data_IF_288137712508
#
_entry.id   IF_288137712508
#
_cell.length_a   1.000
_cell.length_b   1.000
_cell.length_c   1.000
_cell.angle_alpha   90.00
_cell.angle_beta   90.00
_cell.angle_gamma   90.00
#
_symmetry.space_group_name_H-M   'P 1'
#
loop_
_entity.id
_entity.type
_entity.pdbx_description
1 polymer ?
#
# COMPACT_ATOMS: atom_id res chain seq x y z
N UNK A 1 5.99 -4.55 -25.10
CA UNK A 1 5.83 -5.79 -24.58
C UNK A 1 4.53 -6.44 -24.40
N UNK A 2 4.54 -7.86 -24.59
CA UNK A 2 2.82 -8.51 -24.34
C UNK A 2 3.52 -9.93 -23.81
N UNK A 3 3.45 -10.33 -22.23
CA UNK A 3 2.99 -11.39 -21.34
C UNK A 3 1.72 -12.00 -21.85
N UNK A 4 2.10 -13.33 -22.19
CA UNK A 4 0.51 -14.44 -22.08
C UNK A 4 1.20 -15.56 -21.24
N UNK A 5 0.67 -15.10 -20.05
CA UNK A 5 0.58 -16.11 -18.68
C UNK A 5 -0.25 -17.23 -19.21
N UNK A 6 0.35 -18.63 -19.18
CA UNK A 6 -0.82 -19.27 -19.74
C UNK A 6 -1.18 -19.92 -18.19
N UNK A 7 -0.65 -20.62 -16.78
CA UNK A 7 -0.88 -20.84 -15.89
C UNK A 7 -1.21 -19.72 -14.81
N UNK A 8 -2.15 -20.08 -13.42
CA UNK A 8 -3.12 -19.53 -12.67
C UNK A 8 -1.53 -18.55 -11.75
N UNK A 9 -0.55 -19.28 -11.64
CA UNK A 9 0.62 -18.36 -10.92
C UNK A 9 1.74 -18.71 -11.86
N UNK A 10 2.67 -17.37 -11.99
CA UNK A 10 3.53 -17.58 -13.39
C UNK A 10 4.70 -16.84 -12.50
N UNK A 11 6.36 -17.04 -12.22
CA UNK A 11 7.24 -16.73 -11.65
C UNK A 11 8.32 -16.38 -12.39
N UNK A 12 8.86 -15.22 -12.83
CA UNK A 12 9.92 -14.85 -13.24
C UNK A 12 10.97 -14.69 -13.03
N UNK A 13 12.17 -14.50 -13.16
CA UNK A 13 13.63 -13.71 -12.49
C UNK A 13 13.93 -13.22 -13.79
N UNK A 14 14.25 -11.71 -13.69
CA UNK A 14 14.90 -10.82 -14.61
C UNK A 14 16.08 -10.23 -14.06
N UNK A 15 17.01 -9.72 -15.45
CA UNK A 15 18.49 -9.42 -15.36
C UNK A 15 17.66 -8.04 -14.62
N UNK A 16 16.65 -7.24 -15.62
CA UNK A 16 16.23 -6.07 -15.05
C UNK A 16 14.34 -5.95 -15.57
N UNK A 17 14.05 -5.15 -14.61
CA UNK A 17 12.65 -5.22 -15.16
C UNK A 17 12.14 -3.51 -14.96
N UNK A 18 12.08 -3.01 -16.59
CA UNK A 18 11.96 -1.86 -16.13
C UNK A 18 10.93 -1.23 -17.45
N UNK A 19 10.16 -0.33 -17.12
CA UNK A 19 9.41 -0.15 -18.12
C UNK A 19 9.71 1.39 -18.66
N UNK A 20 10.25 1.79 -19.95
CA UNK A 20 10.56 3.42 -20.45
C UNK A 20 9.29 4.13 -20.97
N UNK A 21 9.91 5.25 -21.05
CA UNK A 21 9.14 5.96 -21.27
C UNK A 21 8.31 5.70 -22.73
N UNK A 22 6.83 5.90 -22.87
CA UNK A 22 6.26 5.93 -23.85
C UNK A 22 6.19 4.24 -24.49
N UNK A 23 6.91 3.75 -23.37
CA UNK A 23 6.23 1.64 -23.83
C UNK A 23 5.91 1.14 -23.16
N UNK A 24 4.91 -0.08 -23.04
CA UNK A 24 4.22 -0.46 -22.13
C UNK A 24 4.40 -2.02 -22.45
N UNK A 25 4.57 -2.95 -21.32
CA UNK A 25 4.12 -3.80 -20.70
C UNK A 25 2.94 -4.22 -20.54
N UNK A 26 2.31 -5.20 -21.21
CA UNK A 26 1.06 -5.84 -21.01
C UNK A 26 1.30 -7.47 -20.14
N UNK A 27 0.02 -7.89 -19.42
CA UNK A 27 0.13 -8.90 -18.97
C UNK A 27 -0.91 -9.64 -19.33
N UNK A 28 -1.42 -10.83 -20.16
CA UNK A 28 -2.28 -11.43 -20.63
C UNK A 28 -2.78 -12.66 -20.17
N UNK A 29 -3.47 -12.27 -18.72
CA UNK A 29 -3.15 -13.64 -18.00
C UNK A 29 -4.75 -14.56 -18.00
N UNK A 30 -4.55 -16.02 -17.10
CA UNK A 30 -5.81 -16.35 -17.71
C UNK A 30 -7.55 -15.85 -16.95
N UNK A 31 -7.33 -14.96 -15.58
CA UNK A 31 -8.44 -14.27 -15.26
C UNK A 31 -7.60 -13.51 -14.23
N UNK A 32 -8.71 -12.29 -13.45
CA UNK A 32 -8.62 -11.67 -12.60
C UNK A 32 -7.63 -12.18 -11.35
N UNK A 33 -7.88 -13.26 -10.88
CA UNK A 33 -7.02 -13.77 -9.44
C UNK A 33 -5.84 -14.65 -10.23
N UNK A 34 -5.07 -14.73 -11.63
CA UNK A 34 -3.81 -14.98 -11.73
C UNK A 34 -2.83 -14.30 -11.19
N UNK A 35 -1.95 -15.19 -10.79
CA UNK A 35 -0.02 -13.72 -10.35
C UNK A 35 0.50 -13.79 -11.04
N UNK A 36 1.34 -12.35 -11.51
CA UNK A 36 2.37 -12.91 -12.44
C UNK A 36 3.58 -12.37 -11.35
N UNK A 37 4.40 -12.80 -10.98
CA UNK A 37 5.80 -12.65 -9.62
C UNK A 37 7.02 -12.35 -10.85
N UNK A 38 7.30 -11.32 -10.91
CA UNK A 38 8.53 -10.45 -11.69
C UNK A 38 9.43 -10.23 -10.51
N UNK A 39 10.13 -11.15 -10.53
CA UNK A 39 11.77 -10.94 -9.63
C UNK A 39 12.98 -10.20 -10.18
N UNK A 40 13.19 -9.32 -9.82
CA UNK A 40 14.81 -8.91 -10.38
C UNK A 40 15.54 -9.28 -9.71
N UNK A 41 17.04 -9.92 -10.35
CA UNK A 41 17.94 -10.41 -9.22
C UNK A 41 19.47 -9.50 -10.19
N UNK A 42 19.56 -8.35 -11.04
CA UNK A 42 20.37 -7.38 -11.42
C UNK A 42 20.47 -6.48 -10.40
N UNK A 43 21.41 -5.45 -10.42
CA UNK A 43 22.19 -4.93 -9.43
C UNK A 43 21.37 -3.44 -9.60
N UNK A 44 20.10 -2.97 -10.45
CA UNK A 44 19.40 -1.83 -10.85
C UNK A 44 18.23 -2.12 -10.27
N UNK A 45 17.62 -1.36 -9.36
CA UNK A 45 16.31 -0.53 -9.25
C UNK A 45 14.95 -0.63 -10.70
N UNK A 46 14.09 -0.90 -10.12
CA UNK A 46 12.82 -1.08 -11.23
C UNK A 46 12.55 0.42 -11.83
N UNK A 47 13.01 0.90 -13.06
CA UNK A 47 12.41 2.24 -13.35
C UNK A 47 11.66 2.14 -14.43
N UNK A 48 9.83 2.69 -14.03
CA UNK A 48 8.16 2.38 -14.29
C UNK A 48 8.47 3.34 -14.93
N UNK A 49 8.47 3.67 -15.97
CA UNK A 49 8.19 5.20 -16.64
C UNK A 49 7.31 5.25 -17.81
N UNK A 50 6.47 4.13 -18.50
CA UNK A 50 5.79 3.85 -19.19
C UNK A 50 4.35 3.43 -18.50
N UNK A 51 4.03 2.62 -19.40
CA UNK A 51 2.63 2.15 -19.16
C UNK A 51 2.45 0.36 -18.75
N UNK A 52 2.28 -0.01 -17.34
CA UNK A 52 1.87 -1.21 -17.26
C UNK A 52 0.85 -1.82 -17.15
N UNK A 53 0.01 -3.03 -17.95
CA UNK A 53 -1.26 -2.99 -18.06
C UNK A 53 -1.09 -4.61 -17.04
N UNK A 54 -2.56 -5.11 -16.67
CA UNK A 54 -2.80 -6.19 -16.68
C UNK A 54 -4.54 -6.64 -16.19
N UNK A 55 -4.89 -7.65 -16.80
CA UNK A 55 -6.16 -7.94 -16.42
C UNK A 55 -6.55 -8.65 -15.05
N UNK A 56 -4.67 -9.21 -14.64
CA UNK A 56 -4.66 -9.94 -13.14
C UNK A 56 -3.94 -9.30 -12.57
N UNK A 57 -3.35 -9.43 -11.72
CA UNK A 57 -2.30 -9.51 -10.80
C UNK A 57 -0.58 -9.31 -11.11
N UNK A 58 0.15 -8.23 -10.68
CA UNK A 58 1.11 -8.32 -10.73
C UNK A 58 1.53 -7.75 -9.50
N UNK A 59 3.11 -8.68 -9.57
CA UNK A 59 4.31 -8.59 -8.18
C UNK A 59 5.38 -7.67 -9.00
N UNK A 60 6.12 -7.07 -8.13
CA UNK A 60 7.14 -6.74 -9.28
C UNK A 60 7.83 -6.82 -7.16
N UNK A 61 9.08 -7.42 -7.34
CA UNK A 61 9.98 -7.57 -6.48
C UNK A 61 11.53 -7.26 -7.00
N UNK A 62 11.86 -6.29 -6.22
CA UNK A 62 13.32 -5.64 -6.75
C UNK A 62 14.35 -5.36 -4.95
N UNK A 63 15.04 -5.40 -4.91
CA UNK A 63 16.00 -5.60 -3.54
C UNK A 63 16.33 -4.36 -3.59
N UNK A 64 16.60 -3.45 -5.31
CA UNK A 64 17.56 -2.40 -5.47
C UNK A 64 16.01 -0.96 -5.37
N UNK A 65 15.05 -1.42 -4.97
CA UNK A 65 14.11 -0.85 -5.14
C UNK A 65 13.04 -0.77 -6.43
N UNK A 66 12.00 0.13 -6.22
CA UNK A 66 11.08 0.05 -7.18
C UNK A 66 11.18 1.73 -7.40
N UNK A 67 10.75 2.58 -8.89
CA UNK A 67 9.93 3.80 -9.18
C UNK A 67 9.22 3.96 -10.18
N UNK A 68 7.89 4.44 -9.25
CA UNK A 68 6.82 4.75 -10.58
C UNK A 68 7.52 6.27 -11.09
N UNK A 69 7.51 6.55 -12.22
CA UNK A 69 7.75 8.03 -12.78
C UNK A 69 6.79 8.86 -12.60
N UNK A 70 7.09 10.40 -12.83
CA UNK A 70 5.80 10.88 -13.13
C UNK A 70 4.79 10.84 -14.13
N UNK A 71 5.31 10.32 -15.14
CA UNK A 71 4.09 9.53 -16.58
C UNK A 71 4.16 8.17 -16.38
N UNK A 72 4.29 7.35 -15.64
CA UNK A 72 3.98 6.01 -15.39
C UNK A 72 2.38 5.58 -15.15
N UNK A 73 1.59 5.12 -15.82
CA UNK A 73 0.65 4.68 -15.92
C UNK A 73 0.13 2.90 -15.08
N UNK A 74 -0.13 2.82 -14.58
CA UNK A 74 -0.38 1.46 -14.00
C UNK A 74 -1.71 1.11 -13.85
N UNK A 75 -2.53 -0.15 -14.90
CA UNK A 75 -3.93 -0.66 -14.66
C UNK A 75 -3.71 -2.10 -14.68
N UNK A 76 -4.23 -2.42 -13.13
CA UNK A 76 -4.08 -3.82 -12.94
C UNK A 76 -5.11 -4.47 -12.28
N UNK A 77 -5.56 -5.58 -12.03
CA UNK A 77 -6.51 -6.17 -11.36
C UNK A 77 -5.97 -6.18 -10.05
N UNK A 78 -4.43 -6.30 -9.42
CA UNK A 78 -3.63 -5.91 -8.61
C UNK A 78 -2.01 -5.64 -8.46
N UNK A 79 -1.88 -4.78 -7.75
CA UNK A 79 -0.14 -4.42 -7.74
C UNK A 79 0.30 -4.86 -6.55
N UNK A 80 1.05 -5.39 -6.55
CA UNK A 80 2.23 -5.39 -5.38
C UNK A 80 3.70 -5.04 -6.04
N UNK A 81 4.40 -4.35 -5.18
CA UNK A 81 5.93 -3.38 -5.38
C UNK A 81 6.48 -3.56 -4.59
N UNK A 82 7.58 -4.45 -4.22
CA UNK A 82 8.30 -4.57 -2.68
C UNK A 82 9.73 -4.75 -3.09
N UNK A 83 10.63 -3.88 -1.99
CA UNK A 83 11.94 -4.46 -2.05
C UNK A 83 12.51 -5.63 -1.23
N UNK A 84 11.39 -5.95 -0.86
CA UNK A 84 11.52 -7.38 -0.12
C UNK A 84 11.17 -8.81 -1.04
N UNK A 85 11.54 -9.58 -0.88
CA UNK A 85 11.18 -10.87 -1.44
C UNK A 85 10.70 -11.96 -1.16
N UNK A 86 10.24 -12.90 -1.60
CA UNK A 86 8.98 -14.04 -1.31
C UNK A 86 9.95 -15.76 -1.90
N UNK A 87 9.81 -16.29 -1.67
CA UNK A 87 10.60 -17.63 -2.15
C UNK A 87 9.69 -17.78 -3.51
N UNK A 88 9.97 -18.82 -4.86
CA UNK A 88 9.14 -18.76 -5.65
C UNK A 88 7.90 -20.67 -5.17
N UNK A 89 8.61 -21.37 -4.11
CA UNK A 89 7.87 -21.98 -3.77
C UNK A 89 7.13 -21.78 -2.97
N UNK A 90 6.73 -20.35 -2.05
CA UNK A 90 5.84 -20.22 -1.34
C UNK A 90 4.73 -19.27 -1.97
N UNK A 91 5.04 -18.52 -2.77
CA UNK A 91 4.66 -17.86 -3.88
C UNK A 91 3.41 -18.84 -4.96
N UNK A 92 3.95 -20.05 -5.30
CA UNK A 92 3.87 -21.25 -6.04
C UNK A 92 2.55 -21.51 -5.13
N UNK A 93 2.53 -21.76 -3.81
CA UNK A 93 1.96 -22.00 -2.65
C UNK A 93 0.65 -21.14 -2.31
N UNK A 94 1.04 -19.64 -2.70
CA UNK A 94 0.29 -18.80 -2.07
C UNK A 94 -0.10 -18.65 -1.20
N UNK A 95 1.74 -18.27 -0.75
CA UNK A 95 1.88 -18.00 0.99
C UNK A 95 2.46 -16.68 0.95
N UNK A 96 1.82 -15.50 0.34
CA UNK A 96 2.32 -14.29 0.10
C UNK A 96 2.88 -13.97 1.53
N UNK A 97 4.14 -14.33 2.06
CA UNK A 97 5.12 -13.58 2.98
C UNK A 97 6.11 -13.09 2.16
N UNK A 98 6.26 -11.53 2.25
CA UNK A 98 6.90 -10.84 1.30
C UNK A 98 8.26 -10.38 3.21
N UNK A 99 9.62 -10.91 2.97
CA UNK A 99 10.49 -11.07 3.95
C UNK A 99 11.92 -10.70 2.87
N UNK A 100 13.08 -10.44 4.12
CA UNK A 100 14.12 -9.90 3.57
C UNK A 100 14.54 -8.41 3.67
N UNK A 101 15.85 -7.88 3.30
CA UNK A 101 15.53 -6.64 3.32
C UNK A 101 16.08 -6.16 1.89
N UNK A 102 15.67 -4.85 1.72
CA UNK A 102 16.32 -4.21 0.68
C UNK A 102 17.87 -3.72 0.45
N UNK A 103 18.20 -3.38 -0.56
CA UNK A 103 19.96 -2.84 -0.42
C UNK A 103 19.93 -2.06 0.37
N UNK A 104 20.82 -1.12 1.29
CA UNK A 104 20.92 0.23 1.47
C UNK A 104 19.96 1.19 0.36
N UNK A 105 19.25 1.77 0.98
CA UNK A 105 18.99 3.12 0.81
C UNK A 105 17.62 2.87 -0.94
N UNK A 106 17.18 1.76 -0.70
CA UNK A 106 16.29 0.71 -1.61
C UNK A 106 14.79 1.38 -1.27
N UNK A 107 14.13 2.06 -1.89
CA UNK A 107 12.83 2.59 -1.68
C UNK A 107 11.87 1.96 -2.56
N UNK A 108 10.30 1.96 -2.57
CA UNK A 108 9.30 1.53 -3.08
C UNK A 108 8.29 3.22 -3.61
N UNK A 109 8.28 3.61 -4.61
CA UNK A 109 8.46 5.49 -5.07
C UNK A 109 7.56 5.21 -5.77
N UNK A 110 6.55 5.45 -5.55
CA UNK A 110 5.37 6.19 -6.52
C UNK A 110 5.15 7.76 -6.65
N UNK A 111 5.29 8.09 -7.87
CA UNK A 111 5.09 9.10 -8.69
C UNK A 111 4.31 9.59 -9.76
N UNK A 112 3.98 8.32 -9.87
CA UNK A 112 3.08 8.08 -11.60
C UNK A 112 1.22 7.95 -10.65
N UNK A 113 0.63 7.00 -11.94
CA UNK A 113 -0.52 6.75 -11.69
C UNK A 113 -0.74 5.17 -11.31
N UNK A 114 -1.02 4.91 -10.12
CA UNK A 114 -1.59 3.58 -9.95
C UNK A 114 -3.40 2.84 -9.96
N UNK A 115 -3.60 2.11 -10.58
CA UNK A 115 -4.75 2.32 -10.59
C UNK A 115 -5.29 0.86 -10.66
N UNK A 116 -6.32 0.50 -9.58
CA UNK A 116 -6.91 -1.29 -10.04
C UNK A 116 -8.41 -1.15 -10.52
N UNK A 117 -8.85 -2.04 -10.98
CA UNK A 117 -10.12 -2.56 -10.91
C UNK A 117 -10.77 -2.73 -9.80
N UNK A 118 -11.97 -2.30 -10.21
CA UNK A 118 -12.79 -2.91 -8.71
C UNK A 118 -12.69 -4.03 -7.56
N UNK A 119 -12.54 -3.35 -6.41
CA UNK A 119 -12.44 -4.57 -5.92
C UNK A 119 -10.62 -5.51 -6.12
N UNK A 120 -9.61 -4.54 -6.70
CA UNK A 120 -8.36 -4.97 -6.54
C UNK A 120 -7.54 -4.14 -5.29
N UNK A 121 -6.49 -4.37 -5.45
CA UNK A 121 -5.74 -4.22 -4.47
C UNK A 121 -4.44 -3.30 -4.61
N UNK A 122 -3.42 -2.21 -4.15
CA UNK A 122 -1.96 -2.42 -4.39
C UNK A 122 -1.35 -2.24 -3.06
N UNK A 123 -0.61 -2.77 -2.92
CA UNK A 123 0.81 -3.20 -1.97
C UNK A 123 1.86 -2.46 -2.48
N UNK A 124 2.53 -1.23 -1.56
CA UNK A 124 3.87 -0.76 -1.81
C UNK A 124 4.63 -1.40 -0.41
N UNK A 125 5.76 -1.79 -0.33
CA UNK A 125 6.29 -2.16 0.99
C UNK A 125 7.77 -2.59 0.56
N UNK A 126 8.53 -1.99 1.73
CA UNK A 126 9.76 -2.17 2.22
C UNK A 126 10.62 -1.43 3.23
N UNK A 127 11.56 -0.81 3.41
CA UNK A 127 11.77 -0.26 4.58
C UNK A 127 11.55 1.37 4.36
N UNK A 128 11.10 1.59 3.27
CA UNK A 128 11.32 3.00 2.92
C UNK A 128 9.91 3.23 1.78
N UNK A 129 9.09 3.58 1.79
CA UNK A 129 8.02 3.54 1.14
C UNK A 129 7.56 5.08 0.68
N UNK A 130 7.56 5.56 -0.67
CA UNK A 130 6.78 7.15 -0.82
C UNK A 130 5.76 7.38 -2.01
N UNK A 131 4.52 7.78 -1.56
CA UNK A 131 3.69 8.40 -2.83
C UNK A 131 3.68 10.00 -2.59
N UNK A 132 4.05 10.48 -3.74
CA UNK A 132 3.87 11.53 -4.53
C UNK A 132 2.70 11.82 -5.47
N UNK A 133 2.57 10.66 -6.05
CA UNK A 133 1.58 10.28 -7.28
C UNK A 133 -0.19 10.00 -6.99
N UNK A 134 -0.65 9.19 -7.03
CA UNK A 134 -1.89 8.95 -7.46
C UNK A 134 -2.30 7.07 -6.86
N UNK A 135 -3.03 7.10 -6.23
CA UNK A 135 -3.56 5.41 -5.95
C UNK A 135 -4.82 5.42 -6.03
N UNK A 136 -5.57 4.68 -6.82
CA UNK A 136 -6.94 4.52 -7.00
C UNK A 136 -7.23 2.97 -6.81
N UNK A 137 -7.65 2.20 -5.97
CA UNK A 137 -8.06 1.22 -5.78
C UNK A 137 -9.90 1.12 -5.16
N UNK A 138 -10.74 1.08 -6.07
CA UNK A 138 -12.27 1.25 -5.77
C UNK A 138 -12.30 -0.14 -5.15
N UNK A 139 -13.60 0.02 -4.29
CA UNK A 139 -13.71 -1.02 -3.61
C UNK A 139 -12.60 -2.33 -3.05
N UNK A 140 -11.56 -1.62 -3.48
CA UNK A 140 -10.45 -2.18 -2.99
C UNK A 140 -9.61 -1.84 -1.85
N UNK A 141 -8.15 -2.27 -1.63
CA UNK A 141 -7.75 -2.15 -0.34
C UNK A 141 -6.20 -1.38 -1.29
N UNK A 142 -5.66 -0.15 -0.30
CA UNK A 142 -4.63 0.73 -0.89
C UNK A 142 -3.49 0.28 0.88
N UNK A 143 -2.29 -0.36 0.50
CA UNK A 143 -1.29 -0.36 1.77
C UNK A 143 0.24 0.37 1.32
N UNK A 144 0.72 0.59 2.37
CA UNK A 144 2.16 1.07 2.51
C UNK A 144 2.58 0.60 3.78
N UNK A 145 3.58 -0.29 3.34
CA UNK A 145 4.22 -0.84 4.76
C UNK A 145 5.22 -0.83 4.80
N UNK A 146 5.97 -0.20 5.74
CA UNK A 146 7.13 -0.72 6.01
C UNK A 146 8.22 -1.14 7.40
N UNK A 147 8.26 -2.40 7.21
CA UNK A 147 8.15 -3.65 8.14
C UNK A 147 9.28 -4.07 8.37
N UNK A 148 9.51 -5.42 8.69
CA UNK A 148 10.59 -6.67 8.55
C UNK A 148 9.81 -7.94 7.58
N UNK A 149 8.54 -7.75 8.07
CA UNK A 149 8.10 -8.71 6.70
C UNK A 149 6.38 -8.60 7.02
N UNK A 150 5.63 -8.56 5.57
CA UNK A 150 4.75 -8.29 4.97
C UNK A 150 3.56 -9.72 4.37
N UNK A 151 2.59 -9.92 5.35
CA UNK A 151 2.04 -11.16 4.80
C UNK A 151 1.11 -10.45 4.11
N UNK A 152 0.50 -11.15 3.00
CA UNK A 152 -0.75 -11.04 2.42
C UNK A 152 -1.72 -12.24 1.91
N UNK A 153 -2.79 -12.11 2.75
CA UNK A 153 -4.17 -13.12 2.20
C UNK A 153 -5.21 -13.15 1.34
N UNK A 154 -4.82 -13.14 0.33
CA UNK A 154 -5.82 -13.59 -1.08
C UNK A 154 -6.98 -14.79 -0.96
N UNK A 155 -8.26 -13.82 -1.63
CA UNK A 155 -9.41 -14.82 -2.04
C UNK A 155 -10.13 -14.39 -2.74
N UNK A 156 -10.00 -14.88 -3.95
CA UNK A 156 -10.92 -14.79 -5.41
C UNK A 156 -9.67 -13.49 -6.09
N UNK A 157 -8.55 -12.89 -5.72
CA UNK A 157 -7.95 -11.86 -6.33
C UNK A 157 -8.23 -10.62 -5.67
N UNK A 158 -8.86 -10.63 -4.57
CA UNK A 158 -9.37 -9.49 -3.86
C UNK A 158 -8.16 -9.71 -2.63
N UNK A 159 -7.53 -8.72 -1.85
CA UNK A 159 -6.76 -8.70 -0.78
C UNK A 159 -7.90 -8.55 0.45
N UNK A 160 -7.57 -10.14 1.50
CA UNK A 160 -8.79 -10.06 2.81
C UNK A 160 -8.00 -9.36 4.00
N UNK A 161 -6.67 -9.87 4.14
CA UNK A 161 -6.17 -9.11 5.54
C UNK A 161 -4.53 -8.93 4.59
N UNK A 162 -4.05 -8.03 5.54
CA UNK A 162 -2.55 -7.94 5.95
C UNK A 162 -2.46 -7.82 6.99
N UNK A 163 -0.76 -8.22 7.18
CA UNK A 163 0.18 -8.22 8.55
C UNK A 163 1.23 -8.00 8.09
N UNK A 164 1.66 -6.53 9.01
CA UNK A 164 2.77 -6.10 8.69
C UNK A 164 3.56 -6.33 9.89
N UNK A 165 4.92 -7.39 10.11
CA UNK A 165 5.38 -7.66 11.49
C UNK A 165 6.59 -7.41 11.58
N UNK A 166 7.57 -7.48 12.35
CA UNK A 166 8.47 -6.68 12.72
C UNK A 166 9.21 -5.78 12.60
N UNK A 167 10.41 -5.23 12.96
CA UNK A 167 10.59 -3.71 12.93
C UNK A 167 12.26 -3.40 11.87
N UNK A 168 11.67 -2.61 10.69
CA UNK A 168 13.14 -2.21 10.42
C UNK A 168 13.81 -0.84 10.93
N UNK A 169 15.33 -0.41 10.01
CA UNK A 169 16.02 0.53 10.63
C UNK A 169 15.20 1.69 9.32
N UNK A 170 15.03 2.91 10.22
CA UNK A 170 14.73 4.54 9.51
C UNK A 170 13.42 4.23 8.62
N UNK A 171 12.15 3.35 9.26
CA UNK A 171 11.31 3.09 8.83
C UNK A 171 10.10 4.30 8.32
N UNK A 172 10.22 4.29 7.00
CA UNK A 172 8.99 5.50 6.26
C UNK A 172 8.21 4.79 5.63
N UNK A 173 7.05 5.46 5.84
CA UNK A 173 5.93 5.47 5.13
C UNK A 173 5.29 7.09 4.95
N UNK A 174 5.54 7.82 3.80
CA UNK A 174 5.32 8.70 3.34
C UNK A 174 3.78 9.24 2.40
N UNK A 175 3.19 9.86 2.46
CA UNK A 175 1.75 10.02 1.31
C UNK A 175 2.29 11.81 1.33
N UNK A 176 2.22 12.01 0.11
CA UNK A 176 2.54 13.69 -0.33
C UNK A 176 1.24 13.86 -1.15
N UNK A 177 0.99 13.01 -2.19
CA UNK A 177 0.11 12.58 -3.35
C UNK A 177 -1.83 12.71 -2.23
N UNK A 178 -2.06 11.41 -3.72
CA UNK A 178 -3.56 11.04 -3.30
C UNK A 178 -3.56 9.45 -3.36
N UNK A 179 -4.18 9.43 -2.48
CA UNK A 179 -4.41 7.82 -2.45
C UNK A 179 -5.90 8.02 -1.91
N UNK A 180 -6.52 7.06 -3.03
CA UNK A 180 -8.16 7.00 -3.00
C UNK A 180 -8.50 5.81 -3.10
N UNK A 181 -9.56 5.54 -2.51
CA UNK A 181 -9.87 3.60 -1.73
C UNK A 181 -11.75 4.01 -1.74
N UNK A 182 -12.66 4.82 -2.58
CA UNK A 182 -13.81 4.32 -2.67
C UNK A 182 -14.60 3.42 -2.13
N UNK A 183 -15.59 3.16 -1.02
CA UNK A 183 -15.89 2.35 -0.69
C UNK A 183 -14.92 0.65 -0.33
N UNK A 184 -13.33 1.12 0.30
CA UNK A 184 -12.26 0.54 0.47
C UNK A 184 -11.99 1.19 1.72
N UNK A 185 -10.41 0.66 1.43
CA UNK A 185 -9.40 0.79 3.17
C UNK A 185 -7.88 1.01 2.34
N UNK A 186 -7.54 1.51 3.09
CA UNK A 186 -6.04 2.18 3.30
C UNK A 186 -5.45 1.86 4.28
N UNK A 187 -4.23 1.88 4.50
CA UNK A 187 -3.10 1.57 5.33
C UNK A 187 -2.30 2.17 5.21
N UNK A 188 -1.47 2.46 6.07
CA UNK A 188 -0.06 3.17 6.40
C UNK A 188 0.45 2.66 7.25
N UNK A 189 1.71 1.62 7.08
CA UNK A 189 2.31 1.02 8.66
C UNK A 189 3.37 1.34 8.24
N UNK A 190 4.25 2.17 9.31
CA UNK A 190 5.51 1.86 9.44
C UNK A 190 6.27 1.32 11.12
N UNK A 191 6.44 -0.02 10.75
CA UNK A 191 7.39 -0.22 12.22
C UNK A 191 8.66 -0.20 12.33
N UNK A 192 9.22 0.87 12.60
CA UNK A 192 10.70 0.88 13.16
C UNK A 192 11.20 0.67 14.51
N UNK A 193 12.72 0.04 14.52
CA UNK A 193 12.99 -0.92 16.20
C UNK A 193 13.50 -0.16 17.12
N UNK A 194 13.96 1.47 16.98
CA UNK A 194 14.21 2.69 17.80
C UNK A 194 13.38 4.08 17.99
N UNK A 195 13.28 4.36 18.84
CA UNK A 195 13.27 5.78 18.61
C UNK A 195 13.69 6.83 18.36
N UNK A 196 15.21 6.40 18.51
CA UNK A 196 16.18 7.32 17.89
C UNK A 196 16.33 7.72 16.24
N UNK A 197 15.92 6.37 15.86
CA UNK A 197 15.87 6.16 14.02
C UNK A 197 14.48 6.73 13.84
N UNK A 198 13.92 7.82 13.65
CA UNK A 198 12.74 8.37 12.38
C UNK A 198 11.86 7.24 12.13
N UNK A 199 11.46 6.09 13.23
CA UNK A 199 9.82 5.87 12.24
C UNK A 199 8.90 6.82 12.54
N UNK A 200 8.68 6.36 10.80
CA UNK A 200 7.51 7.75 10.65
C UNK A 200 6.82 7.35 9.77
N UNK A 201 5.27 7.86 10.06
CA UNK A 201 3.98 7.71 9.19
C UNK A 201 3.82 9.25 9.15
N UNK A 202 4.07 9.40 7.78
CA UNK A 202 4.20 10.77 7.21
C UNK A 202 3.14 10.94 6.29
N UNK A 203 1.87 11.91 6.59
CA UNK A 203 0.64 12.13 5.40
C UNK A 203 0.57 13.70 5.76
N UNK A 204 1.20 14.36 4.27
CA UNK A 204 0.83 15.53 3.99
C UNK A 204 0.09 15.55 2.59
N UNK A 205 -0.79 14.71 2.04
CA UNK A 205 -1.56 14.39 1.07
C UNK A 205 -2.79 14.39 1.34
N UNK A 206 -3.75 13.68 0.55
CA UNK A 206 -4.89 13.21 0.77
C UNK A 206 -4.57 11.55 0.70
N UNK A 207 -5.78 11.31 2.02
CA UNK A 207 -6.07 9.59 1.82
C UNK A 207 -7.40 9.83 2.54
N UNK A 208 -8.05 9.32 0.90
CA UNK A 208 -10.19 9.03 0.99
C UNK A 208 -10.10 8.12 1.11
N UNK A 209 -11.48 7.17 1.63
CA UNK A 209 -11.92 5.98 2.03
C UNK A 209 -13.35 6.13 1.61
N UNK A 210 -14.08 7.30 0.59
CA UNK A 210 -15.27 7.50 0.91
C UNK A 210 -15.92 6.87 0.82
N UNK A 211 -17.67 6.76 1.33
CA UNK A 211 -18.64 5.72 1.02
C UNK A 211 -19.76 6.45 0.43
N UNK A 212 -19.87 5.46 -0.86
CA UNK A 212 -21.19 6.01 -1.47
C UNK A 212 -22.37 5.02 -1.73
N UNK A 213 -22.15 3.58 -1.14
CA UNK A 213 -23.07 2.95 -0.53
C UNK A 213 -23.80 3.23 0.42
N UNK A 214 -23.41 2.32 1.82
CA UNK A 214 -23.88 2.18 2.95
C UNK A 214 -22.97 2.71 3.94
N UNK A 215 -21.89 3.03 4.19
CA UNK A 215 -21.06 3.33 5.05
C UNK A 215 -19.51 3.94 4.30
N UNK A 216 -18.83 4.64 5.09
CA UNK A 216 -17.74 4.74 4.60
C UNK A 216 -16.40 4.15 5.13
N UNK A 217 -15.42 4.38 4.29
CA UNK A 217 -14.50 3.10 4.59
C UNK A 217 -13.43 3.37 5.53
N UNK A 218 -12.34 2.37 5.28
CA UNK A 218 -11.50 2.42 6.53
C UNK A 218 -9.80 3.51 6.23
N UNK A 219 -9.91 3.79 7.28
CA UNK A 219 -8.34 4.65 7.15
C UNK A 219 -7.64 4.23 8.05
N UNK A 220 -6.30 3.83 8.55
CA UNK A 220 -5.46 3.33 9.59
C UNK A 220 -4.18 4.05 9.21
N UNK A 221 -3.74 4.57 9.76
CA UNK A 221 -1.78 5.36 10.11
C UNK A 221 -1.64 4.71 11.73
N UNK A 222 -0.28 3.75 10.91
CA UNK A 222 0.17 3.09 12.22
C UNK A 222 1.59 3.07 12.08
N UNK A 223 2.28 3.96 13.50
CA UNK A 223 3.15 4.07 13.46
C UNK A 223 4.00 3.01 14.14
N UNK A 224 3.45 1.93 14.47
CA UNK A 224 4.38 0.96 14.98
C UNK A 224 4.23 1.29 16.82
N UNK A 225 4.95 0.43 17.53
CA UNK A 225 5.13 0.61 19.15
C UNK A 225 5.95 1.83 19.44
N UNK A 226 7.10 1.86 18.54
CA UNK A 226 7.78 3.20 19.05
C UNK A 226 7.96 4.47 17.61
N UNK A 227 7.14 5.05 16.92
CA UNK A 227 7.20 5.94 15.47
C UNK A 227 6.00 6.80 15.85
N UNK A 228 6.28 8.05 15.32
CA UNK A 228 5.50 8.81 14.44
C UNK A 228 4.76 8.63 14.02
N UNK A 229 3.39 9.56 13.69
CA UNK A 229 2.30 9.53 12.98
C UNK A 229 2.40 10.68 12.70
N UNK A 230 2.86 11.41 11.89
CA UNK A 230 2.51 12.76 11.77
C UNK A 230 1.37 13.83 10.37
N UNK A 231 0.44 13.70 10.49
CA UNK A 231 -0.47 13.94 10.04
C UNK A 231 -0.83 15.65 9.63
N UNK A 232 -0.39 16.36 8.50
CA UNK A 232 -0.67 17.32 7.94
C UNK A 232 -1.80 17.87 6.80
N UNK A 233 -1.81 16.80 6.35
CA UNK A 233 -2.65 16.67 5.04
C UNK A 233 -4.27 16.39 5.20
N UNK A 234 -4.62 15.41 4.70
CA UNK A 234 -6.45 15.35 4.64
C UNK A 234 -6.16 13.89 4.96
N UNK A 235 -7.66 13.38 5.99
CA UNK A 235 -7.61 11.84 6.02
C UNK A 235 -9.13 11.81 5.62
N UNK A 236 -10.24 11.41 4.67
CA UNK A 236 -11.91 11.54 4.55
C UNK A 236 -12.18 10.14 4.34
N UNK A 237 -12.72 9.55 5.44
CA UNK A 237 -13.92 8.41 5.57
C UNK A 237 -15.15 8.83 5.27
N UNK A 238 -15.55 9.65 4.58
CA UNK A 238 -16.80 10.32 5.02
C UNK A 238 -18.23 9.43 3.88
N UNK A 239 -18.88 9.83 4.13
CA UNK A 239 -20.00 8.68 3.17
C UNK A 239 -21.44 10.01 2.99
N UNK A 240 -21.68 9.53 1.73
CA UNK A 240 -22.83 10.92 1.04
C UNK A 240 -24.27 10.11 1.05
N UNK A 241 -24.07 8.68 1.04
CA UNK A 241 -25.54 8.24 1.21
C UNK A 241 -25.78 7.57 2.39
N UNK A 242 -24.79 7.35 3.51
CA UNK A 242 -24.31 6.02 4.59
C UNK A 242 -23.46 7.06 5.73
N UNK A 243 -23.53 5.93 6.81
CA UNK A 243 -23.10 6.70 8.20
C UNK A 243 -21.20 6.66 7.45
N UNK A 244 -20.89 7.87 8.05
CA UNK A 244 -19.02 7.88 8.22
C UNK A 244 -18.42 6.47 8.46
N UNK A 245 -16.94 6.49 7.84
CA UNK A 245 -16.35 5.94 8.17
C UNK A 245 -15.79 5.31 9.21
N UNK A 246 -14.17 4.62 9.20
CA UNK A 246 -13.61 4.70 10.24
C UNK A 246 -12.14 5.63 10.10
N UNK A 247 -11.54 5.85 11.24
CA UNK A 247 -10.27 6.48 10.75
C UNK A 247 -9.30 6.29 11.89
N UNK A 248 -8.41 5.55 12.39
CA UNK A 248 -7.51 5.63 13.61
C UNK A 248 -6.04 5.57 13.22
N UNK A 249 -5.61 6.64 13.84
CA UNK A 249 -4.38 7.14 14.43
C UNK A 249 -3.52 6.10 15.50
N UNK A 250 -2.29 5.59 15.19
CA UNK A 250 -2.07 4.97 16.09
C UNK A 250 0.03 4.87 16.16
N UNK A 251 0.48 5.25 17.24
CA UNK A 251 1.73 5.70 17.33
C UNK A 251 2.51 5.95 18.57
N UNK A 252 3.42 5.95 19.18
CA UNK A 252 3.76 6.77 20.46
C UNK A 252 3.51 7.88 20.02
N UNK A 253 3.78 8.37 19.32
CA UNK A 253 4.08 9.96 19.08
C UNK A 253 3.03 10.41 17.84
N UNK A 254 1.47 11.10 18.45
CA UNK A 254 0.82 11.21 17.17
C UNK A 254 0.93 12.90 17.08
N UNK A 255 1.78 13.30 15.95
CA UNK A 255 1.96 15.15 15.85
C UNK A 255 0.12 15.56 14.44
N UNK A 256 -0.32 15.76 15.10
CA UNK A 256 -1.68 16.30 14.09
C UNK A 256 -1.43 17.93 13.99
N UNK A 257 -0.87 18.46 12.49
CA UNK A 257 -0.82 19.65 12.22
C UNK A 257 -1.89 21.00 12.36
N UNK A 258 -2.09 22.01 12.52
CA UNK A 258 -2.78 22.80 12.71
C UNK A 258 -3.11 23.38 11.17
N UNK A 259 -4.38 23.15 10.41
CA UNK A 259 -4.87 22.84 9.31
C UNK A 259 -5.10 21.87 8.62
N UNK A 260 -4.78 20.40 9.19
CA UNK A 260 -5.02 19.04 8.85
C UNK A 260 -6.37 18.98 9.07
N UNK A 261 -7.08 17.98 8.05
CA UNK A 261 -8.76 17.47 8.14
C UNK A 261 -8.73 16.14 8.36
N UNK A 262 -9.44 16.17 9.11
CA UNK A 262 -9.49 14.73 9.44
C UNK A 262 -11.22 14.22 9.62
N UNK A 263 -11.61 13.52 8.81
CA UNK A 263 -13.23 13.45 8.30
C UNK A 263 -14.00 12.13 8.33
N UNK A 264 -15.05 11.68 9.01
CA UNK A 264 -15.85 11.07 8.86
C UNK A 264 -17.18 10.95 9.01
N UNK A 265 -17.61 12.14 8.48
CA UNK A 265 -19.10 12.76 8.08
C UNK A 265 -19.65 11.72 7.49
N UNK A 266 -21.75 11.58 7.99
CA UNK A 266 -22.35 10.82 6.73
C UNK A 266 -23.42 10.76 6.96
N UNK A 267 -24.65 11.07 6.00
CA UNK A 267 -25.76 11.45 5.69
C UNK A 267 -26.93 11.16 6.62
N UNK A 268 -26.42 9.91 7.36
CA UNK A 268 -27.34 8.66 8.38
C UNK A 268 -26.43 8.73 9.88
N UNK A 269 -25.64 9.64 9.40
CA UNK A 269 -24.66 9.84 11.10
C UNK A 269 -23.18 9.33 10.77
N UNK A 270 -22.33 10.01 12.12
CA UNK A 270 -21.27 10.19 11.73
C UNK A 270 -20.42 8.95 11.85
N UNK A 271 -19.16 8.80 11.55
CA UNK A 271 -18.42 7.59 11.86
C UNK A 271 -17.46 7.80 12.85
N UNK A 272 -16.05 7.25 12.96
CA UNK A 272 -15.33 6.94 13.65
C UNK A 272 -14.08 7.39 13.90
N UNK A 273 -13.53 8.02 15.10
CA UNK A 273 -12.18 8.47 14.32
C UNK A 273 -11.60 8.01 15.95
N UNK A 274 -10.09 7.65 16.07
CA UNK A 274 -9.76 7.12 16.90
C UNK A 274 -8.15 7.30 16.62
N UNK A 275 -7.46 8.57 17.50
CA UNK A 275 -6.36 9.02 17.72
C UNK A 275 -5.65 8.67 19.43
N UNK A 276 -4.89 7.45 19.53
CA UNK A 276 -3.51 7.66 20.27
C UNK A 276 -4.56 6.40 20.91
N UNK A 277 -5.39 5.75 20.77
CA UNK A 277 -6.33 4.96 22.00
C UNK A 277 -7.68 4.64 20.92
N UNK A 278 -8.26 3.30 21.95
CA UNK A 278 -9.79 3.40 21.91
C UNK A 278 -10.21 4.38 23.34
N UNK A 279 -11.52 3.87 23.06
CA UNK A 279 -12.53 4.31 24.05
C UNK A 279 -12.00 4.29 25.14
N UNK A 280 -11.68 5.28 25.92
CA UNK A 280 -11.05 5.12 27.81
C UNK A 280 -9.90 4.16 27.56
N UNK A 281 -9.44 3.70 26.49
CA UNK A 281 -8.46 2.69 26.70
C UNK A 281 -8.49 1.36 26.42
N UNK A 282 -9.77 0.84 26.51
CA UNK A 282 -10.22 -0.82 26.81
C UNK A 282 -11.14 -0.93 25.09
N UNK A 283 -10.42 -0.45 24.12
CA UNK A 283 -10.17 -1.21 23.19
C UNK A 283 -8.90 -2.23 23.14
N UNK A 284 -9.06 -3.22 22.87
CA UNK A 284 -8.02 -3.98 22.52
C UNK A 284 -8.05 -4.22 21.17
N UNK A 285 -8.07 -3.72 19.99
CA UNK A 285 -7.99 -3.66 18.96
C UNK A 285 -7.69 -2.16 18.47
N UNK A 286 -7.39 -1.77 19.31
CA UNK A 286 -6.70 0.08 19.26
C UNK A 286 -5.70 0.33 19.97
N UNK A 287 -4.55 0.05 19.78
CA UNK A 287 -3.06 0.41 20.56
C UNK A 287 -3.19 1.92 21.16
N UNK A 288 -2.90 2.19 22.44
CA UNK A 288 -2.92 3.37 23.52
C UNK A 288 -1.60 4.11 23.06
N UNK A 289 -1.80 4.86 23.00
CA UNK A 289 -0.47 5.95 23.39
C UNK A 289 0.39 6.22 24.32
#
# INVERSE_FOLDING_TARGET
MTIHQQTQNMATNWHSFDIGKNNTVQFVQPNSSSVALNRVTGASGSQIMGTLKANGQVFILNPNGVLFGKNARVDVGGLVASTKNISTTDFMKGQYTLSGSGNPGAQVVNQGSLTTSKGGYIVLAGERVSNSGTVTTPSGKTILAAGKTVTLQLDNGGLTSVSVNGSVVNALVENQGLISATNGQVYLTAKGQDMLLNTVVNNSGTVEAKGLANRGGEIVLNGGDSGVVSQSGHLLADSQTGQGGKITLEGQNIHLAGGSLTTATGKTGGGEVYVGGGWQGQDSHIKNA
#
